data_IF_664821817792
#
_entry.id   IF_664821817792
#
_cell.length_a   1.000
_cell.length_b   1.000
_cell.length_c   1.000
_cell.angle_alpha   90.00
_cell.angle_beta   90.00
_cell.angle_gamma   90.00
#
_symmetry.space_group_name_H-M   'P 1'
#
loop_
_entity.id
_entity.type
_entity.pdbx_description
1 polymer ?
#
# COMPACT_ATOMS: atom_id res chain seq x y z
N UNK A 1 23.12 -9.55 -21.51
CA UNK A 1 22.09 -8.91 -21.42
C UNK A 1 20.44 -9.77 -21.55
N UNK A 2 19.44 -9.40 -20.54
CA UNK A 2 18.27 -10.51 -20.00
C UNK A 2 17.61 -10.60 -21.69
N UNK A 3 17.33 -11.86 -21.73
CA UNK A 3 16.49 -12.14 -22.88
C UNK A 3 14.69 -11.37 -23.01
N UNK A 4 14.57 -11.43 -24.12
CA UNK A 4 12.82 -10.90 -24.30
C UNK A 4 11.95 -11.60 -22.94
N UNK A 5 12.60 -13.44 -22.95
CA UNK A 5 11.49 -14.06 -22.39
C UNK A 5 11.64 -13.62 -21.15
N UNK A 6 13.08 -13.49 -20.08
CA UNK A 6 13.58 -13.12 -18.66
C UNK A 6 13.13 -11.70 -18.66
N UNK A 7 13.02 -10.59 -19.41
CA UNK A 7 12.16 -9.52 -19.19
C UNK A 7 10.90 -9.20 -18.84
N UNK A 8 9.97 -10.00 -20.06
CA UNK A 8 8.66 -10.00 -19.98
C UNK A 8 7.94 -10.66 -18.44
N UNK A 9 8.79 -12.41 -18.34
CA UNK A 9 8.82 -12.59 -17.06
C UNK A 9 8.87 -11.47 -15.89
N UNK A 10 10.03 -10.30 -15.54
CA UNK A 10 10.28 -9.79 -14.87
C UNK A 10 9.02 -8.66 -14.46
N UNK A 11 8.72 -8.11 -15.99
CA UNK A 11 8.16 -6.98 -15.70
C UNK A 11 6.60 -7.43 -14.84
N UNK A 12 6.32 -8.77 -15.75
CA UNK A 12 5.10 -9.05 -15.57
C UNK A 12 5.21 -9.67 -14.03
N UNK A 13 5.78 -9.94 -13.34
CA UNK A 13 5.60 -10.55 -12.07
C UNK A 13 5.80 -9.05 -11.15
N UNK A 14 6.48 -8.10 -11.51
CA UNK A 14 6.09 -6.83 -10.63
C UNK A 14 4.92 -6.43 -10.51
N UNK A 15 4.48 -6.31 -11.81
CA UNK A 15 2.66 -6.06 -11.86
C UNK A 15 2.03 -6.54 -11.12
N UNK A 16 2.14 -8.18 -11.21
CA UNK A 16 1.37 -8.96 -10.16
C UNK A 16 1.77 -8.79 -9.07
N UNK A 17 2.54 -8.05 -8.50
CA UNK A 17 3.04 -8.35 -7.17
C UNK A 17 3.07 -7.26 -6.05
N UNK A 18 2.94 -6.00 -7.23
CA UNK A 18 2.94 -4.67 -6.31
C UNK A 18 2.42 -3.94 -7.39
N UNK A 19 1.21 -2.50 -6.49
CA UNK A 19 0.19 -1.49 -6.97
C UNK A 19 1.26 -0.55 -6.82
N UNK A 20 0.46 0.61 -6.74
CA UNK A 20 0.99 2.35 -6.57
C UNK A 20 -0.22 2.83 -5.90
N UNK A 21 0.36 3.53 -4.87
CA UNK A 21 -0.99 4.66 -4.29
C UNK A 21 -2.31 5.37 -5.27
N UNK A 22 -2.00 5.65 -6.48
CA UNK A 22 -3.09 6.51 -7.15
C UNK A 22 -3.67 4.74 -7.51
N UNK A 23 -3.62 3.62 -7.81
CA UNK A 23 -4.67 2.69 -7.70
C UNK A 23 -5.14 2.66 -7.15
N UNK A 24 -4.66 2.18 -5.83
CA UNK A 24 -5.30 1.83 -4.71
C UNK A 24 -5.92 2.78 -4.43
N UNK A 25 -5.77 4.38 -4.09
CA UNK A 25 -6.92 5.07 -4.25
C UNK A 25 -8.10 5.19 -5.01
N UNK A 26 -7.81 4.69 -5.91
CA UNK A 26 -9.21 4.71 -7.05
C UNK A 26 -10.04 3.13 -6.68
N UNK A 27 -9.20 1.96 -6.23
CA UNK A 27 -10.18 0.82 -5.52
C UNK A 27 -11.11 1.26 -4.59
N UNK A 28 -10.38 1.94 -3.56
CA UNK A 28 -11.08 2.39 -2.33
C UNK A 28 -12.54 3.43 -3.08
N UNK A 29 -11.77 4.11 -3.64
CA UNK A 29 -13.42 5.07 -4.14
C UNK A 29 -14.27 4.34 -5.25
N UNK A 30 -13.88 3.53 -6.01
CA UNK A 30 -14.54 2.08 -6.44
C UNK A 30 -15.22 1.16 -5.68
N UNK A 31 -15.09 0.97 -4.26
CA UNK A 31 -15.12 0.23 -3.25
C UNK A 31 -15.09 -1.28 -3.94
N UNK A 32 -13.42 -1.18 -4.18
CA UNK A 32 -13.06 -2.91 -4.86
C UNK A 32 -12.99 -3.22 -3.26
N UNK A 33 -13.12 -4.88 -3.48
CA UNK A 33 -13.22 -5.62 -1.97
C UNK A 33 -11.50 -5.97 -2.14
N UNK A 34 -10.98 -5.38 -0.54
CA UNK A 34 -9.57 -5.73 -0.70
C UNK A 34 -9.41 -4.92 1.04
N UNK A 35 -8.45 -5.22 1.82
CA UNK A 35 -7.77 -4.94 2.57
C UNK A 35 -6.83 -3.75 2.90
N UNK A 36 -6.52 -2.53 3.15
CA UNK A 36 -5.39 -2.04 3.21
C UNK A 36 -4.54 -2.15 4.81
N UNK A 37 -3.95 -2.61 4.88
CA UNK A 37 -2.84 -2.76 5.94
C UNK A 37 -1.22 -1.69 5.81
N UNK A 38 -1.44 -1.15 7.19
CA UNK A 38 -0.50 -0.01 7.16
C UNK A 38 0.18 -1.16 8.18
N UNK A 39 1.77 -1.37 7.82
CA UNK A 39 2.58 -2.16 8.72
C UNK A 39 4.07 -1.68 9.54
N UNK A 40 3.20 -0.24 9.52
CA UNK A 40 4.44 0.16 10.30
C UNK A 40 4.64 0.07 11.72
N UNK A 41 3.46 0.30 12.56
CA UNK A 41 3.54 -0.11 14.01
C UNK A 41 2.58 1.26 14.27
N UNK A 42 2.49 1.24 15.66
CA UNK A 42 1.22 2.09 16.42
C UNK A 42 2.10 3.50 16.18
N UNK A 43 3.14 3.74 16.63
CA UNK A 43 3.84 5.33 16.55
C UNK A 43 3.67 5.48 14.52
N UNK A 44 3.86 5.30 14.34
CA UNK A 44 3.76 6.02 12.76
C UNK A 44 2.15 5.87 12.68
N UNK A 45 1.15 4.89 13.08
CA UNK A 45 -0.18 5.22 12.53
C UNK A 45 -0.76 6.36 13.56
N UNK A 46 -0.32 6.50 14.82
CA UNK A 46 -0.89 7.51 15.55
C UNK A 46 -0.24 8.90 14.57
N UNK A 47 0.80 9.23 14.33
CA UNK A 47 1.36 9.73 13.11
C UNK A 47 0.57 10.63 12.11
N UNK A 48 0.04 9.71 11.30
CA UNK A 48 -0.70 9.60 10.65
C UNK A 48 -0.82 8.64 9.32
N UNK A 49 -2.02 8.37 8.95
CA UNK A 49 -2.29 7.27 8.11
C UNK A 49 -3.33 7.38 6.88
N UNK A 50 -3.14 6.57 6.01
CA UNK A 50 -4.05 6.19 4.80
C UNK A 50 -5.76 6.42 5.43
N UNK A 51 -6.25 7.14 4.85
CA UNK A 51 -7.63 6.48 4.75
C UNK A 51 -8.24 5.19 4.80
N UNK A 52 -9.08 4.70 5.28
CA UNK A 52 -9.58 3.48 4.74
C UNK A 52 -8.34 1.97 5.01
N UNK A 53 -6.91 2.46 5.74
CA UNK A 53 -6.34 1.35 6.17
C UNK A 53 -6.84 0.96 7.28
N UNK A 54 -6.02 -0.37 7.57
CA UNK A 54 -6.32 -1.32 9.33
C UNK A 54 -4.90 -0.86 9.87
N UNK A 55 -4.51 -1.03 10.72
CA UNK A 55 -2.89 -0.44 11.52
C UNK A 55 -2.41 -2.68 12.14
N UNK A 56 -1.59 -3.13 11.66
CA UNK A 56 -0.83 -4.20 11.45
C UNK A 56 0.37 -4.37 11.15
N UNK A 57 0.94 -4.07 12.36
CA UNK A 57 2.57 -4.26 12.20
C UNK A 57 2.79 -5.78 11.84
N UNK A 58 3.98 -5.48 10.67
CA UNK A 58 4.44 -6.71 10.01
C UNK A 58 4.99 -7.77 10.41
N UNK A 59 5.42 -7.97 12.32
CA UNK A 59 5.61 -8.88 12.90
C UNK A 59 3.88 -9.77 13.99
N UNK A 60 3.15 -8.68 13.79
CA UNK A 60 1.95 -9.25 14.16
C UNK A 60 0.65 -9.97 13.51
N UNK A 61 1.51 -10.09 11.96
CA UNK A 61 0.59 -10.64 10.77
C UNK A 61 0.06 -12.08 11.34
N UNK A 62 1.34 -12.86 11.39
CA UNK A 62 0.93 -14.36 11.76
C UNK A 62 0.10 -14.72 12.87
N UNK A 63 -0.12 -14.02 13.13
CA UNK A 63 -1.21 -13.98 14.52
C UNK A 63 -2.26 -13.59 14.30
N UNK A 64 -2.32 -12.55 14.31
CA UNK A 64 -3.72 -11.56 13.66
C UNK A 64 -4.44 -11.36 12.68
N UNK A 65 -3.71 -11.68 11.09
CA UNK A 65 -4.29 -11.55 10.26
C UNK A 65 -5.48 -12.73 10.37
N UNK A 66 -5.39 -14.30 10.37
CA UNK A 66 -5.95 -15.22 10.37
C UNK A 66 -7.57 -14.81 11.14
N UNK A 67 -7.38 -14.35 12.26
CA UNK A 67 -7.90 -13.95 13.05
C UNK A 67 -9.51 -12.60 12.23
N UNK A 68 -8.98 -11.51 11.49
CA UNK A 68 -9.28 -10.69 11.20
C UNK A 68 -9.52 -10.50 10.20
N UNK A 69 -8.56 -10.78 8.88
CA UNK A 69 -8.85 -11.19 7.61
C UNK A 69 -9.36 -12.35 7.14
N UNK A 70 -10.63 -12.39 6.59
CA UNK A 70 -11.04 -13.39 5.62
C UNK A 70 -9.66 -13.89 4.55
N UNK A 71 -9.34 -15.46 4.67
CA UNK A 71 -8.19 -15.68 3.56
C UNK A 71 -8.55 -14.99 2.88
N UNK A 72 -9.52 -15.40 1.93
CA UNK A 72 -10.22 -15.00 0.31
C UNK A 72 -10.39 -13.50 0.08
N UNK A 73 -9.83 -13.15 1.35
CA UNK A 73 -10.06 -11.18 1.13
C UNK A 73 -8.95 -11.08 0.22
N UNK A 74 -8.22 -10.51 -0.94
CA UNK A 74 -7.09 -9.70 -1.30
C UNK A 74 -6.58 -8.54 -0.25
N UNK A 75 -5.29 -8.69 -0.49
CA UNK A 75 -4.45 -7.79 0.97
C UNK A 75 -3.52 -6.93 0.34
N UNK A 76 -3.45 -5.73 0.90
CA UNK A 76 -2.61 -4.40 -0.05
C UNK A 76 -1.27 -3.76 1.06
N UNK A 77 -0.50 -4.26 1.29
CA UNK A 77 0.48 -3.80 2.51
C UNK A 77 1.39 -2.46 1.82
N UNK A 78 1.21 -1.61 2.73
CA UNK A 78 2.20 0.07 2.55
C UNK A 78 3.31 0.12 4.21
N UNK A 79 4.13 0.56 3.57
CA UNK A 79 5.17 1.24 4.91
C UNK A 79 5.62 2.78 4.48
N UNK A 80 6.49 2.99 5.32
CA UNK A 80 6.63 4.31 5.16
C UNK A 80 7.07 4.67 3.50
N UNK A 81 7.63 4.37 3.28
CA UNK A 81 8.23 4.78 1.53
C UNK A 81 9.28 3.94 0.99
N UNK A 82 9.35 4.08 -0.09
CA UNK A 82 10.41 3.47 -1.31
C UNK A 82 11.87 3.28 -0.22
N UNK A 83 12.28 3.91 0.85
CA UNK A 83 13.45 3.74 1.43
C UNK A 83 13.03 2.36 2.61
N UNK A 84 11.91 1.72 2.58
CA UNK A 84 11.70 0.90 4.27
C UNK A 84 11.30 -0.46 3.44
N UNK A 85 11.86 -1.02 3.51
CA UNK A 85 11.36 -2.64 3.54
C UNK A 85 10.51 -3.34 4.04
N UNK A 86 9.85 -2.44 4.98
CA UNK A 86 8.99 -2.68 5.99
C UNK A 86 7.56 -3.36 5.35
N UNK A 87 7.25 -2.88 4.05
CA UNK A 87 6.10 -3.61 3.26
C UNK A 87 6.48 -5.14 2.40
N UNK A 88 7.70 -4.97 2.18
CA UNK A 88 8.03 -6.15 1.58
C UNK A 88 8.46 -7.34 2.62
N UNK A 89 8.21 -7.42 4.04
CA UNK A 89 7.92 -7.94 5.18
C UNK A 89 6.75 -8.02 5.55
N UNK A 90 5.60 -7.37 5.56
CA UNK A 90 4.60 -7.72 5.36
C UNK A 90 3.96 -8.15 4.55
N UNK A 91 4.06 -8.16 3.43
CA UNK A 91 3.87 -8.88 1.89
C UNK A 91 4.39 -10.36 2.18
N UNK A 92 5.50 -10.82 2.57
CA UNK A 92 6.02 -11.86 2.99
C UNK A 92 5.62 -12.78 3.68
N UNK A 93 5.18 -12.20 4.89
CA UNK A 93 3.99 -12.79 6.27
C UNK A 93 2.60 -13.08 5.67
N UNK A 94 2.07 -12.32 5.01
CA UNK A 94 0.88 -12.84 4.59
C UNK A 94 0.63 -13.84 3.52
N UNK A 95 1.78 -13.82 2.45
CA UNK A 95 1.78 -14.78 1.11
C UNK A 95 1.97 -15.98 2.01
N UNK A 96 2.93 -15.93 3.22
CA UNK A 96 3.49 -17.15 3.46
C UNK A 96 2.39 -17.77 4.46
N UNK A 97 1.00 -17.13 5.16
CA UNK A 97 -0.46 -17.39 5.47
C UNK A 97 -1.18 -17.51 4.08
N UNK A 98 -0.80 -17.65 2.85
CA UNK A 98 -1.95 -18.07 1.82
C UNK A 98 -2.57 -16.97 1.29
N UNK A 99 -2.21 -15.34 1.86
CA UNK A 99 -3.22 -14.79 1.20
C UNK A 99 -2.60 -13.89 0.02
N UNK A 100 -3.69 -13.40 -1.10
CA UNK A 100 -3.00 -12.79 -1.99
C UNK A 100 -3.22 -11.33 -1.47
N UNK A 101 -1.42 -11.23 -1.81
CA UNK A 101 -0.67 -9.84 -1.67
C UNK A 101 -0.21 -8.71 -2.41
N UNK A 102 -0.14 -7.86 -2.33
CA UNK A 102 0.08 -6.67 -3.18
C UNK A 102 0.62 -5.40 -2.09
N UNK A 103 2.03 -5.02 -2.86
CA UNK A 103 2.65 -3.94 -2.04
C UNK A 103 2.62 -2.79 -2.46
N UNK A 104 1.62 -1.85 -2.15
CA UNK A 104 1.85 -0.53 -2.31
C UNK A 104 3.17 0.31 -2.67
N UNK A 105 3.98 0.16 -3.78
CA UNK A 105 5.15 0.71 -3.92
C UNK A 105 4.72 2.21 -3.63
N UNK A 106 5.73 3.75 -3.12
CA UNK A 106 6.08 4.36 -2.70
C UNK A 106 5.64 4.48 -1.22
N UNK A 107 4.57 3.53 -1.00
CA UNK A 107 4.31 3.53 0.66
C UNK A 107 3.33 4.73 0.95
N UNK A 108 3.57 5.13 2.80
CA UNK A 108 2.57 6.31 2.99
C UNK A 108 3.17 7.72 2.28
N UNK A 109 4.56 7.80 2.35
CA UNK A 109 5.27 9.11 1.51
C UNK A 109 4.71 9.54 0.83
N UNK A 110 4.47 8.52 -0.43
CA UNK A 110 3.97 8.92 -2.24
C UNK A 110 2.03 9.56 -1.67
N UNK A 111 1.48 8.30 -0.54
CA UNK A 111 0.78 8.85 -0.52
C UNK A 111 -0.07 10.32 0.15
N UNK A 112 1.02 10.42 0.73
CA UNK A 112 0.57 11.93 1.27
C UNK A 112 0.78 12.40 0.53
N UNK A 113 1.86 12.41 -0.37
CA UNK A 113 2.51 13.52 -1.34
C UNK A 113 1.70 13.74 -2.52
N UNK A 114 0.70 12.83 -3.03
CA UNK A 114 -0.24 12.92 -4.10
C UNK A 114 -1.40 13.18 -3.36
N UNK A 115 -1.05 13.97 -2.39
CA UNK A 115 -2.52 14.54 -1.81
C UNK A 115 -3.66 13.38 -1.42
N UNK A 116 -3.46 12.55 -1.41
CA UNK A 116 -4.45 11.42 -1.02
C UNK A 116 -4.76 11.53 0.07
N UNK A 117 -6.52 10.81 0.74
CA UNK A 117 -6.84 10.87 2.54
C UNK A 117 -5.86 10.56 3.08
N UNK A 118 -5.55 11.35 4.17
CA UNK A 118 -4.80 11.08 4.99
C UNK A 118 -5.15 11.24 6.87
N UNK A 119 -5.74 10.45 7.47
CA UNK A 119 -5.87 11.11 9.35
C UNK A 119 -4.85 10.82 10.03
N UNK A 120 -5.46 10.99 11.16
CA UNK A 120 -4.95 10.76 12.49
C UNK A 120 -5.78 11.32 13.46
N UNK A 121 -5.76 10.67 14.81
CA UNK A 121 -6.64 10.69 15.77
C UNK A 121 -7.38 12.02 15.80
N UNK A 122 -6.14 12.90 15.58
CA UNK A 122 -6.49 14.36 15.78
C UNK A 122 -7.83 15.07 14.78
N UNK A 123 -7.96 14.23 13.57
CA UNK A 123 -8.87 14.31 12.43
C UNK A 123 -8.02 14.56 11.17
N UNK A 124 -8.37 15.06 10.13
CA UNK A 124 -7.51 15.11 8.86
C UNK A 124 -6.43 15.64 8.50
N UNK A 125 -5.51 15.30 7.27
CA UNK A 125 -3.95 16.37 7.51
C UNK A 125 -4.17 16.06 6.39
N UNK A 126 -4.00 17.86 5.87
CA UNK A 126 -4.06 18.25 4.48
C UNK A 126 -2.73 18.56 4.17
N UNK A 127 -1.91 18.36 3.25
CA UNK A 127 -0.91 18.48 2.28
C UNK A 127 -1.25 18.93 1.05
N UNK A 128 -0.52 20.15 0.61
CA UNK A 128 -0.12 20.74 -1.02
C UNK A 128 0.35 19.70 -1.72
N UNK A 129 -0.32 19.80 -2.75
CA UNK A 129 0.25 18.85 -3.57
C UNK A 129 1.23 19.90 -4.48
N UNK A 130 3.00 19.39 -4.34
CA UNK A 130 3.95 19.74 -5.81
C UNK A 130 3.53 19.61 -6.82
N UNK A 131 3.55 20.32 -7.57
CA UNK A 131 2.89 20.27 -9.10
C UNK A 131 4.42 19.69 -10.40
N UNK A 132 5.23 20.15 -9.48
CA UNK A 132 6.46 19.26 -10.13
C UNK A 132 6.77 17.93 -9.88
N UNK A 133 5.87 17.24 -9.11
CA UNK A 133 6.40 15.39 -8.77
C UNK A 133 4.98 14.81 -8.91
N UNK A 134 3.66 15.60 -8.83
CA UNK A 134 2.76 14.66 -8.69
C UNK A 134 1.59 15.35 -9.97
N UNK A 135 0.75 14.53 -10.31
CA UNK A 135 -0.53 15.07 -11.02
C UNK A 135 -1.24 16.38 -10.19
N UNK A 136 -1.53 17.33 -10.68
CA UNK A 136 -2.52 18.06 -9.78
C UNK A 136 -4.04 18.59 -10.09
N UNK A 137 -4.30 17.61 -11.30
CA UNK A 137 -5.66 17.75 -12.23
C UNK A 137 -6.07 16.76 -11.97
N UNK A 138 -5.68 15.79 -11.55
CA UNK A 138 -6.64 14.59 -11.47
C UNK A 138 -5.97 13.73 -9.90
N UNK A 139 -6.95 12.59 -9.74
CA UNK A 139 -6.27 11.85 -8.14
C UNK A 139 -5.71 10.84 -8.95
N UNK A 140 -5.59 10.56 -10.33
CA UNK A 140 -4.87 9.41 -10.58
C UNK A 140 -3.58 9.40 -11.53
N UNK A 141 -2.63 8.84 -11.71
CA UNK A 141 -1.76 8.92 -12.55
C UNK A 141 -2.65 8.43 -13.91
N UNK A 142 -2.16 8.69 -15.48
CA UNK A 142 -2.64 8.38 -16.35
C UNK A 142 -1.46 7.46 -16.98
N UNK A 143 -0.51 6.66 -16.09
CA UNK A 143 0.45 5.97 -17.11
C UNK A 143 -0.15 4.47 -17.13
#
# INVERSE_FOLDING_TARGET
MPSKEELIAHFSSRLAFETDVSDVHGDIEASVNFVLVDVRGQVAWDQGRAVGAIDMHHSEIAERAPREIPLDTPVVVYCWGPGCNGAHRGALNFAMLGYQVKEMIGGFEYWAREGFPVVSDSGPIIREKDPLTIPVNSVTCQC
#
